data_IF_368661025682
#
_entry.id   IF_368661025682
#
_cell.length_a   1.000
_cell.length_b   1.000
_cell.length_c   1.000
_cell.angle_alpha   90.00
_cell.angle_beta   90.00
_cell.angle_gamma   90.00
#
_symmetry.space_group_name_H-M   'P 1'
#
loop_
_entity.id
_entity.type
_entity.pdbx_description
1 polymer ?
#
# COMPACT_ATOMS: atom_id res chain seq x y z
N UNK A 1 56.66 49.17 50.17
CA UNK A 1 57.31 49.10 48.98
C UNK A 1 56.47 47.81 48.36
N UNK A 2 55.21 48.76 47.63
CA UNK A 2 55.26 48.73 46.32
C UNK A 2 55.43 47.40 45.65
N UNK A 3 53.70 47.36 45.42
CA UNK A 3 52.79 46.66 44.33
C UNK A 3 53.20 46.05 43.66
N UNK A 4 52.35 45.06 43.19
CA UNK A 4 51.95 44.33 42.34
C UNK A 4 51.70 44.66 41.12
N UNK A 5 52.09 44.65 39.67
CA UNK A 5 51.74 44.95 38.46
C UNK A 5 51.16 44.23 37.77
N UNK A 6 49.80 44.16 37.18
CA UNK A 6 48.92 43.06 36.85
C UNK A 6 49.58 43.11 35.23
N UNK A 7 49.28 42.48 34.01
CA UNK A 7 48.23 42.33 33.71
C UNK A 7 47.22 41.03 33.21
N UNK A 8 46.38 40.71 34.13
CA UNK A 8 45.24 39.41 33.76
C UNK A 8 44.89 39.33 32.08
N UNK A 9 45.42 38.46 31.44
CA UNK A 9 44.90 38.56 30.07
C UNK A 9 43.23 38.00 29.67
N UNK A 10 42.28 39.24 30.06
CA UNK A 10 40.50 38.76 29.97
C UNK A 10 40.87 38.18 28.07
N UNK A 11 40.78 36.54 28.37
CA UNK A 11 40.39 36.06 26.87
C UNK A 11 38.63 36.27 26.74
N UNK A 12 38.56 37.61 25.59
CA UNK A 12 36.96 37.73 25.46
C UNK A 12 36.95 36.10 24.91
N UNK A 13 35.38 35.82 25.36
CA UNK A 13 34.72 34.74 24.85
C UNK A 13 34.22 35.44 23.45
N UNK A 14 34.58 34.90 22.68
CA UNK A 14 33.53 35.61 20.93
C UNK A 14 32.52 34.73 21.15
N UNK A 15 31.26 34.66 21.70
CA UNK A 15 29.97 33.92 21.20
C UNK A 15 29.40 35.08 19.69
N UNK A 16 29.77 33.97 19.05
CA UNK A 16 29.42 33.96 17.53
C UNK A 16 27.68 33.44 17.87
N UNK A 17 27.25 34.58 17.72
CA UNK A 17 25.80 34.41 17.59
C UNK A 17 25.39 33.70 16.31
N UNK A 18 25.73 32.59 16.02
CA UNK A 18 25.24 31.51 15.34
C UNK A 18 23.45 31.90 14.76
N UNK A 19 22.77 32.99 14.24
CA UNK A 19 21.86 33.05 14.24
C UNK A 19 20.87 31.44 13.64
N UNK A 20 20.10 31.38 14.72
CA UNK A 20 18.50 30.24 14.53
C UNK A 20 18.45 30.64 12.63
N UNK A 21 18.43 30.14 11.70
CA UNK A 21 17.77 29.70 10.86
C UNK A 21 16.26 28.90 11.34
N UNK A 22 15.55 29.45 12.33
CA UNK A 22 14.22 28.74 12.40
C UNK A 22 13.79 28.84 10.80
N UNK A 23 13.67 27.69 10.31
CA UNK A 23 12.90 27.10 9.16
C UNK A 23 11.46 26.98 9.56
N UNK A 24 10.65 28.35 9.21
CA UNK A 24 10.00 28.16 9.08
C UNK A 24 9.12 27.56 7.69
N UNK A 25 8.96 26.43 8.27
CA UNK A 25 8.28 25.67 7.44
C UNK A 25 7.35 24.45 8.43
N UNK A 26 6.96 25.44 9.41
CA UNK A 26 5.33 24.53 9.95
C UNK A 26 4.71 24.59 9.24
N UNK A 27 4.84 23.56 7.72
CA UNK A 27 3.99 23.40 7.01
C UNK A 27 4.67 22.16 6.15
N UNK A 28 5.32 20.96 6.62
CA UNK A 28 5.21 20.20 5.90
C UNK A 28 3.71 19.37 4.85
N UNK A 29 3.45 20.21 4.36
CA UNK A 29 2.58 20.21 2.58
C UNK A 29 2.16 18.52 3.38
N UNK A 30 0.37 18.63 3.72
CA UNK A 30 -0.70 17.73 2.98
C UNK A 30 0.02 17.69 1.11
N UNK A 31 1.03 17.16 0.99
CA UNK A 31 1.25 16.41 -0.28
C UNK A 31 -0.12 15.94 -0.50
N UNK A 32 -0.90 17.01 -1.38
CA UNK A 32 -1.75 16.56 -2.36
C UNK A 32 -1.91 14.83 -2.73
N UNK A 33 -2.41 13.79 -1.80
CA UNK A 33 -2.64 12.49 -2.03
C UNK A 33 -3.37 13.08 -3.47
N UNK A 34 -3.10 12.57 -4.45
CA UNK A 34 -3.27 12.89 -5.85
C UNK A 34 -3.78 11.45 -5.62
N UNK A 35 -5.02 11.33 -6.26
CA UNK A 35 -5.54 9.94 -6.16
C UNK A 35 -4.66 9.11 -7.07
N UNK A 36 -4.35 7.74 -6.37
CA UNK A 36 -3.55 7.35 -7.14
C UNK A 36 -4.34 6.84 -8.60
N UNK A 37 -4.21 7.75 -9.40
CA UNK A 37 -4.86 7.46 -10.58
C UNK A 37 -4.33 6.89 -11.38
N UNK A 38 -5.23 5.79 -12.37
CA UNK A 38 -4.64 4.15 -12.64
C UNK A 38 -3.63 4.60 -13.34
N UNK A 39 -2.95 3.25 -13.27
CA UNK A 39 -1.71 2.95 -13.71
C UNK A 39 -2.05 2.70 -15.60
N UNK A 40 -2.83 3.64 -16.33
CA UNK A 40 -2.93 2.73 -17.39
C UNK A 40 -1.72 3.29 -18.33
N UNK A 41 -1.20 2.21 -18.87
CA UNK A 41 0.13 2.10 -19.63
C UNK A 41 0.65 0.47 -19.49
N UNK A 42 -0.06 -0.12 -20.37
CA UNK A 42 1.37 -0.63 -21.81
C UNK A 42 2.46 -1.77 -21.45
N UNK A 43 2.35 -2.17 -20.25
CA UNK A 43 3.41 -3.69 -19.72
C UNK A 43 2.66 -4.82 -19.99
N UNK A 44 1.24 -4.84 -19.77
CA UNK A 44 0.65 -5.57 -18.99
C UNK A 44 0.12 -7.24 -19.92
N UNK A 45 1.17 -7.88 -20.64
CA UNK A 45 1.12 -9.42 -21.29
C UNK A 45 2.15 -9.77 -20.87
N UNK A 46 3.23 -9.33 -21.12
CA UNK A 46 4.48 -10.38 -21.04
C UNK A 46 5.30 -10.15 -19.47
N UNK A 47 5.14 -8.57 -18.41
CA UNK A 47 5.89 -8.59 -16.91
C UNK A 47 4.75 -9.55 -16.31
N UNK A 48 3.69 -9.90 -16.25
CA UNK A 48 3.01 -10.94 -16.00
C UNK A 48 3.33 -12.40 -15.46
N UNK A 49 3.77 -13.02 -16.63
CA UNK A 49 4.10 -14.45 -16.54
C UNK A 49 5.90 -14.82 -16.33
N UNK A 50 6.62 -13.83 -15.74
CA UNK A 50 7.71 -13.86 -15.57
C UNK A 50 7.67 -13.23 -14.06
N UNK A 51 6.55 -12.51 -13.48
CA UNK A 51 6.02 -12.87 -11.97
C UNK A 51 5.11 -13.46 -11.45
N UNK A 52 4.39 -14.42 -12.20
CA UNK A 52 3.76 -15.72 -11.84
C UNK A 52 4.76 -16.60 -11.12
N UNK A 53 5.39 -17.13 -12.25
CA UNK A 53 6.66 -17.99 -12.20
C UNK A 53 7.85 -17.40 -10.73
N UNK A 54 7.82 -16.14 -10.53
CA UNK A 54 9.00 -15.98 -9.37
C UNK A 54 7.95 -16.00 -7.99
N UNK A 55 6.90 -15.75 -7.68
CA UNK A 55 5.60 -16.03 -7.01
C UNK A 55 5.52 -17.62 -6.34
N UNK A 56 5.75 -17.96 -7.51
CA UNK A 56 5.25 -19.72 -7.37
C UNK A 56 6.62 -20.24 -6.50
N UNK A 57 8.25 -19.73 -6.87
CA UNK A 57 9.44 -20.17 -6.10
C UNK A 57 9.70 -19.57 -4.94
N UNK A 58 8.37 -18.60 -4.09
CA UNK A 58 8.85 -18.61 -2.45
C UNK A 58 8.63 -19.16 -1.92
N UNK A 59 9.54 -19.33 -0.65
CA UNK A 59 8.83 -19.97 0.41
C UNK A 59 7.39 -19.67 1.05
N UNK A 60 6.59 -21.19 1.15
CA UNK A 60 5.61 -20.91 1.50
C UNK A 60 5.55 -21.12 3.06
N UNK A 61 4.88 -20.21 3.77
CA UNK A 61 4.08 -20.27 5.29
C UNK A 61 3.45 -21.82 5.60
N UNK A 62 3.94 -22.64 5.97
CA UNK A 62 2.62 -23.98 6.42
C UNK A 62 1.53 -23.19 6.45
N UNK A 63 0.62 -24.11 6.48
CA UNK A 63 -0.75 -24.34 6.24
C UNK A 63 -1.46 -24.14 7.43
N UNK A 64 -1.37 -24.42 8.23
CA UNK A 64 -1.69 -24.20 9.79
C UNK A 64 -1.46 -22.55 10.00
N UNK A 65 0.13 -22.72 10.08
CA UNK A 65 0.65 -21.36 10.46
C UNK A 65 0.06 -20.33 9.98
N UNK A 66 -0.24 -20.51 8.45
CA UNK A 66 -0.79 -19.31 7.73
C UNK A 66 -2.11 -19.57 8.41
N UNK A 67 -2.81 -20.16 8.58
CA UNK A 67 -4.48 -19.60 8.61
C UNK A 67 -4.56 -19.35 10.12
N UNK A 68 -3.90 -19.63 11.15
CA UNK A 68 -3.94 -19.20 12.86
C UNK A 68 -3.61 -17.71 12.07
N UNK A 69 -2.27 -17.25 11.63
CA UNK A 69 -1.81 -15.42 11.29
C UNK A 69 -3.08 -14.80 10.62
N UNK A 70 -4.01 -15.44 9.44
CA UNK A 70 -4.84 -14.68 8.96
C UNK A 70 -6.28 -14.71 10.11
N UNK A 71 -5.99 -15.83 10.67
CA UNK A 71 -7.05 -15.74 11.75
C UNK A 71 -7.24 -14.66 12.86
N UNK A 72 -5.87 -14.52 13.20
CA UNK A 72 -5.83 -13.69 13.84
C UNK A 72 -5.62 -11.89 13.21
N UNK A 73 -5.27 -12.18 12.14
CA UNK A 73 -5.81 -10.94 11.40
C UNK A 73 -7.42 -10.36 11.36
N UNK A 74 -7.81 -11.08 11.36
CA UNK A 74 -9.69 -11.13 11.40
C UNK A 74 -10.43 -11.13 12.41
N UNK A 75 -9.46 -11.92 13.90
CA UNK A 75 -10.10 -11.38 14.99
C UNK A 75 -9.75 -9.91 15.68
N UNK A 76 -8.47 -9.38 14.70
CA UNK A 76 -7.96 -7.76 14.94
C UNK A 76 -9.39 -6.78 13.92
N UNK A 77 -10.24 -7.15 14.03
CA UNK A 77 -11.18 -6.39 12.80
C UNK A 77 -10.15 -5.99 11.25
N UNK A 78 -9.89 -6.95 10.96
CA UNK A 78 -9.18 -6.49 9.27
C UNK A 78 -9.76 -7.75 8.31
N UNK A 79 -10.36 -6.65 7.75
CA UNK A 79 -11.58 -7.67 6.23
C UNK A 79 -10.29 -7.94 5.16
N UNK A 80 -10.43 -8.86 4.75
CA UNK A 80 -9.90 -9.65 3.01
C UNK A 80 -10.91 -8.79 2.18
N UNK A 81 -11.94 -8.02 1.82
CA UNK A 81 -11.76 -7.75 0.90
C UNK A 81 -12.21 -6.15 1.11
N UNK A 82 -11.80 -5.29 -0.33
CA UNK A 82 -11.82 -3.51 -0.04
C UNK A 82 -12.75 -3.59 -1.82
N UNK A 83 -13.57 -2.47 -0.80
CA UNK A 83 -14.84 -1.93 -2.37
C UNK A 83 -14.36 -1.23 -2.73
N UNK A 84 -14.62 -0.73 -4.03
CA UNK A 84 -14.76 0.18 -5.16
C UNK A 84 -15.64 1.10 -5.63
N UNK A 85 -15.29 2.06 -5.89
CA UNK A 85 -16.60 3.14 -6.37
C UNK A 85 -16.62 2.65 -7.87
N UNK A 86 -17.90 3.00 -8.54
CA UNK A 86 -18.25 2.62 -9.86
C UNK A 86 -17.35 4.01 -10.71
N UNK A 87 -17.02 2.25 -11.55
CA UNK A 87 -15.73 3.09 -12.91
C UNK A 87 -14.87 3.54 -12.81
N UNK A 88 -14.02 3.26 -11.44
CA UNK A 88 -12.70 3.55 -10.58
C UNK A 88 -11.92 2.55 -10.33
N UNK A 89 -10.97 2.57 -10.05
CA UNK A 89 -9.31 2.49 -9.14
C UNK A 89 -8.99 3.60 -8.41
N UNK A 90 -9.68 4.52 -8.15
CA UNK A 90 -9.30 4.99 -7.39
C UNK A 90 -9.72 4.92 -5.79
N UNK A 91 -8.43 5.00 -4.57
CA UNK A 91 -8.88 4.54 -3.24
C UNK A 91 -8.90 5.59 -2.80
N UNK A 92 -9.76 5.76 -1.67
CA UNK A 92 -9.68 6.80 -0.83
C UNK A 92 -8.85 6.64 0.65
N UNK A 93 -8.73 7.98 1.48
CA UNK A 93 -7.53 7.36 2.82
C UNK A 93 -8.16 6.67 3.49
N UNK A 94 -9.09 6.42 3.65
CA UNK A 94 -10.16 5.45 4.56
C UNK A 94 -9.20 4.02 4.13
N UNK A 95 -9.30 3.59 2.59
CA UNK A 95 -8.97 2.60 2.23
C UNK A 95 -7.07 2.52 2.39
N UNK A 96 -6.53 3.67 2.40
CA UNK A 96 -5.26 3.70 2.78
C UNK A 96 -5.06 3.27 4.28
N UNK A 97 -5.74 3.57 5.26
CA UNK A 97 -5.36 2.99 6.76
C UNK A 97 -6.15 1.25 6.55
N UNK A 98 -6.86 0.72 5.73
CA UNK A 98 -7.14 -0.24 5.40
C UNK A 98 -5.86 -1.34 4.94
N UNK A 99 -5.28 -0.89 3.57
CA UNK A 99 -4.29 -1.25 2.86
C UNK A 99 -3.08 -1.72 3.84
N UNK A 100 -2.89 -0.46 4.82
CA UNK A 100 -1.65 -0.60 5.44
C UNK A 100 -1.81 -1.73 6.83
N UNK A 101 -3.05 -2.05 7.46
CA UNK A 101 -2.76 -3.39 8.12
C UNK A 101 -2.70 -4.37 7.43
N UNK A 102 -2.93 -4.68 6.08
CA UNK A 102 -2.25 -5.76 5.42
C UNK A 102 -1.17 -5.27 4.99
N UNK A 103 -0.01 -4.46 5.26
CA UNK A 103 0.74 -4.48 4.75
C UNK A 103 1.64 -4.61 6.17
N UNK A 104 1.60 -4.05 7.01
CA UNK A 104 2.15 -4.88 8.57
C UNK A 104 1.91 -6.19 8.68
N UNK A 105 0.91 -6.88 8.40
CA UNK A 105 0.78 -7.99 8.83
C UNK A 105 1.47 -8.87 7.97
N UNK A 106 2.05 -8.56 6.49
CA UNK A 106 2.72 -9.03 6.01
C UNK A 106 4.28 -8.82 6.07
N UNK A 107 4.73 -7.55 6.73
CA UNK A 107 6.21 -7.37 7.31
C UNK A 107 6.07 -8.23 9.01
N UNK A 108 4.76 -8.77 9.77
CA UNK A 108 4.93 -9.71 10.45
C UNK A 108 5.28 -11.09 10.58
N UNK A 109 4.82 -11.49 9.52
CA UNK A 109 4.84 -12.59 8.92
C UNK A 109 5.61 -12.70 7.41
N UNK A 110 6.99 -12.83 7.47
CA UNK A 110 7.79 -12.25 6.08
C UNK A 110 7.77 -13.60 5.48
N UNK A 111 7.50 -14.68 5.53
CA UNK A 111 7.24 -15.68 4.49
C UNK A 111 6.17 -15.92 4.39
N UNK A 112 4.85 -15.47 4.50
CA UNK A 112 3.16 -14.97 3.93
C UNK A 112 3.41 -14.50 2.33
N UNK A 113 3.04 -14.87 1.21
CA UNK A 113 2.45 -14.35 0.32
C UNK A 113 1.21 -13.89 0.34
N UNK A 114 0.83 -13.06 -0.47
CA UNK A 114 -0.38 -12.23 -0.94
C UNK A 114 -0.83 -12.64 -2.14
N UNK A 115 -1.77 -12.78 -2.79
CA UNK A 115 -2.71 -12.74 -4.21
C UNK A 115 -3.83 -11.84 -3.71
N UNK A 116 -4.00 -10.93 -4.49
CA UNK A 116 -4.76 -9.67 -5.02
C UNK A 116 -5.52 -9.90 -6.13
N UNK A 117 -6.83 -10.45 -6.22
CA UNK A 117 -8.04 -10.73 -6.64
C UNK A 117 -8.47 -9.57 -7.37
N UNK A 118 -8.76 -9.26 -8.30
CA UNK A 118 -9.46 -7.97 -8.82
C UNK A 118 -10.96 -7.73 -9.64
N UNK A 119 -11.85 -7.58 -9.14
CA UNK A 119 -13.11 -7.86 -9.59
C UNK A 119 -13.98 -6.93 -10.02
N UNK A 120 -14.47 -6.75 -11.21
CA UNK A 120 -15.70 -5.76 -11.56
C UNK A 120 -17.37 -6.00 -11.04
N UNK A 121 -17.85 -5.35 -11.88
CA UNK A 121 -19.78 -5.50 -11.87
C UNK A 121 -19.96 -6.04 -13.40
N UNK A 122 -20.62 -6.67 -14.04
CA UNK A 122 -20.53 -7.19 -15.36
C UNK A 122 -21.27 -6.24 -16.59
N UNK A 123 -21.25 -4.93 -15.99
CA UNK A 123 -21.33 -3.71 -16.80
C UNK A 123 -20.10 -3.24 -17.66
N UNK A 124 -20.52 -3.46 -19.36
CA UNK A 124 -19.11 -2.40 -19.80
C UNK A 124 -18.78 -4.01 -20.45
N UNK A 125 -17.74 -4.07 -21.06
CA UNK A 125 -16.69 -5.07 -21.82
C UNK A 125 -15.77 -5.83 -21.23
N UNK A 126 -15.97 -7.47 -21.53
CA UNK A 126 -15.07 -8.10 -20.83
C UNK A 126 -13.48 -7.67 -20.96
N UNK A 127 -12.45 -7.27 -21.72
CA UNK A 127 -11.72 -7.04 -22.07
C UNK A 127 -11.33 -5.34 -20.82
N UNK A 128 -12.32 -4.47 -21.08
CA UNK A 128 -12.35 -3.27 -20.16
C UNK A 128 -12.26 -3.79 -18.62
N UNK A 129 -13.04 -4.52 -18.52
CA UNK A 129 -13.20 -4.89 -17.30
C UNK A 129 -12.18 -5.64 -16.69
N UNK A 130 -11.73 -6.71 -17.24
CA UNK A 130 -10.54 -7.59 -16.42
C UNK A 130 -9.28 -6.38 -16.47
N UNK A 131 -9.29 -5.19 -17.39
CA UNK A 131 -7.85 -4.04 -17.24
C UNK A 131 -8.54 -3.61 -15.85
N UNK A 132 -9.76 -2.56 -15.88
CA UNK A 132 -10.07 -2.18 -14.27
C UNK A 132 -9.94 -3.16 -13.28
N UNK A 133 -10.24 -4.35 -12.95
CA UNK A 133 -9.59 -5.12 -12.07
C UNK A 133 -8.41 -5.34 -11.78
N UNK A 134 -7.69 -5.28 -13.25
CA UNK A 134 -6.07 -5.26 -12.89
C UNK A 134 -5.76 -3.97 -11.95
N UNK A 135 -5.77 -2.92 -12.56
CA UNK A 135 -5.70 -1.64 -12.07
C UNK A 135 -6.42 -1.70 -10.67
N UNK A 136 -7.03 -1.72 -10.14
CA UNK A 136 -7.71 -1.76 -8.94
C UNK A 136 -7.12 -2.96 -7.92
N UNK A 137 -6.17 -4.25 -8.55
CA UNK A 137 -5.15 -4.79 -7.49
C UNK A 137 -3.68 -3.90 -7.90
N UNK A 138 -3.54 -3.46 -8.42
CA UNK A 138 -2.44 -3.00 -8.95
C UNK A 138 -2.23 -1.82 -8.00
N UNK A 139 -3.28 -0.72 -7.97
CA UNK A 139 -3.09 0.44 -6.77
C UNK A 139 -2.96 -0.24 -5.33
N UNK A 140 -3.83 -1.18 -4.80
CA UNK A 140 -3.72 -1.41 -4.15
C UNK A 140 -2.35 -2.14 -3.47
N UNK A 141 -1.41 -2.79 -4.76
CA UNK A 141 0.15 -3.20 -4.39
C UNK A 141 0.29 -2.30 -4.40
N UNK A 142 0.53 -1.10 -5.29
CA UNK A 142 1.60 -0.16 -4.93
C UNK A 142 1.48 1.10 -3.41
N UNK A 143 0.19 1.04 -3.09
CA UNK A 143 0.14 1.42 -1.59
C UNK A 143 0.41 0.91 -0.88
N UNK A 144 0.43 -0.88 -0.96
CA UNK A 144 0.88 -1.51 0.48
C UNK A 144 2.87 -1.56 0.02
N UNK A 145 2.82 -1.58 -0.93
CA UNK A 145 4.31 -1.35 -1.02
C UNK A 145 5.09 -0.04 -0.53
N UNK A 146 4.81 0.94 -0.78
CA UNK A 146 5.14 2.36 -0.23
C UNK A 146 4.93 2.24 1.50
N UNK A 147 3.62 1.47 1.93
CA UNK A 147 3.56 0.93 3.37
C UNK A 147 4.19 0.14 4.16
N UNK A 148 4.94 -1.24 3.50
CA UNK A 148 5.79 -1.85 3.55
C UNK A 148 6.54 -1.97 2.32
N UNK A 149 8.15 -2.26 3.81
CA UNK A 149 9.40 -2.35 2.78
C UNK A 149 9.66 -4.06 2.50
N UNK A 150 9.91 -4.42 1.66
CA UNK A 150 10.17 -5.91 1.25
C UNK A 150 9.38 -6.80 0.76
N UNK A 151 8.15 -6.31 0.72
CA UNK A 151 6.55 -6.81 0.12
C UNK A 151 6.19 -6.84 -1.13
N UNK A 152 7.15 -6.42 -2.27
CA UNK A 152 6.64 -6.62 -3.60
C UNK A 152 6.96 -7.41 -4.27
N UNK A 153 7.46 -8.62 -3.74
CA UNK A 153 7.97 -9.69 -4.39
C UNK A 153 7.16 -10.67 -3.79
N UNK A 154 6.41 -10.92 -2.64
CA UNK A 154 5.63 -11.60 -2.00
C UNK A 154 3.92 -10.78 -2.18
N UNK A 155 3.60 -10.29 -3.06
CA UNK A 155 2.38 -9.97 -3.46
C UNK A 155 2.19 -10.15 -5.50
N UNK A 156 1.79 -11.15 -5.73
CA UNK A 156 0.55 -11.33 -7.13
C UNK A 156 -0.60 -10.79 -6.99
N UNK A 157 -0.76 -10.34 -8.31
CA UNK A 157 -2.08 -9.73 -8.45
C UNK A 157 -2.63 -10.84 -9.76
N UNK A 158 -4.22 -11.09 -9.69
CA UNK A 158 -4.62 -11.77 -10.80
C UNK A 158 -5.97 -10.61 -10.65
N UNK A 159 -6.80 -10.55 -12.26
CA UNK A 159 -7.89 -10.29 -12.27
C UNK A 159 -8.84 -11.33 -12.66
N UNK A 160 -10.06 -10.53 -12.41
CA UNK A 160 -11.16 -12.00 -13.03
C UNK A 160 -12.05 -10.82 -13.50
N UNK A 161 -12.15 -9.76 -13.59
CA UNK A 161 -12.71 -8.85 -14.25
C UNK A 161 -14.09 -8.99 -13.78
N UNK A 162 -15.31 -9.51 -14.65
CA UNK A 162 -16.64 -9.42 -14.53
C UNK A 162 -17.30 -11.46 -13.87
N UNK A 163 -16.13 -11.97 -14.56
CA UNK A 163 -16.13 -13.61 -14.75
C UNK A 163 -16.30 -14.04 -13.05
N UNK A 164 -16.60 -13.35 -12.12
CA UNK A 164 -16.62 -13.68 -10.81
C UNK A 164 -17.79 -13.10 -10.17
N UNK A 165 -18.34 -12.00 -11.26
CA UNK A 165 -19.41 -11.22 -10.93
C UNK A 165 -20.84 -12.41 -10.05
N UNK A 166 -21.13 -11.66 -9.05
CA UNK A 166 -22.67 -12.27 -8.40
C UNK A 166 -23.88 -12.10 -9.25
N UNK A 167 -24.98 -13.23 -9.58
CA UNK A 167 -26.09 -12.90 -10.28
C UNK A 167 -27.00 -11.74 -9.42
N UNK A 168 -27.26 -10.94 -10.24
CA UNK A 168 -27.89 -9.86 -10.21
C UNK A 168 -28.04 -8.39 -10.89
N UNK A 169 -28.76 -7.56 -11.53
CA UNK A 169 -28.73 -6.71 -11.99
C UNK A 169 -28.83 -4.66 -11.28
N UNK A 170 -28.77 -5.33 -10.22
CA UNK A 170 -29.01 -4.14 -9.17
C UNK A 170 -28.01 -3.37 -8.78
N UNK A 171 -27.74 -2.59 -8.22
CA UNK A 171 -26.83 -1.69 -7.56
C UNK A 171 -25.93 -2.31 -6.55
N UNK A 172 -27.05 -3.28 -5.19
CA UNK A 172 -26.43 -3.45 -4.39
C UNK A 172 -25.47 -5.02 -4.32
N UNK A 173 -25.78 -5.11 -5.71
CA UNK A 173 -25.12 -6.92 -6.43
C UNK A 173 -23.53 -6.18 -6.96
N UNK A 174 -23.74 -4.86 -8.10
CA UNK A 174 -22.69 -4.61 -8.08
C UNK A 174 -21.40 -3.82 -7.49
N UNK A 175 -21.97 -3.21 -6.64
CA UNK A 175 -21.49 -2.94 -5.02
C UNK A 175 -20.49 -3.56 -4.76
N UNK A 176 -21.13 -5.27 -4.29
CA UNK A 176 -20.17 -6.41 -4.06
C UNK A 176 -19.14 -6.78 -5.15
N UNK A 177 -19.37 -6.55 -5.86
CA UNK A 177 -18.38 -6.91 -7.26
C UNK A 177 -17.71 -6.12 -7.55
N UNK A 178 -17.31 -4.47 -7.38
CA UNK A 178 -16.62 -3.60 -7.07
C UNK A 178 -15.26 -4.14 -6.24
N UNK A 179 -14.46 -4.64 -6.21
CA UNK A 179 -13.98 -5.51 -4.88
C UNK A 179 -12.51 -5.91 -5.76
N UNK A 180 -11.20 -6.09 -4.60
CA UNK A 180 -10.13 -6.88 -4.67
C UNK A 180 -10.70 -7.37 -2.96
N UNK A 181 -9.94 -8.71 -3.36
CA UNK A 181 -10.02 -9.55 -2.04
C UNK A 181 -8.55 -9.83 -1.87
N UNK A 182 -7.65 -10.15 -0.82
CA UNK A 182 -6.47 -9.98 -0.11
C UNK A 182 -6.67 -11.75 0.26
N UNK A 183 -6.07 -12.12 -1.08
CA UNK A 183 -5.82 -14.42 -0.61
C UNK A 183 -4.23 -14.47 0.34
N UNK A 184 -4.19 -14.34 1.01
CA UNK A 184 -2.67 -15.07 1.37
C UNK A 184 -2.71 -16.71 1.22
N UNK A 185 -0.91 -16.73 0.70
CA UNK A 185 -0.84 -17.80 0.04
C UNK A 185 0.63 -18.21 0.85
#
# INVERSE_FOLDING_TARGET
MQNLKTPITLLLLSISLSACFVDKNAAAIIEDQKPIDAIIGGQSSFEWKQNQDSFSKLPAMPEQQRQAAVAQLATSGVDSVLYFDYDTAKISPAAISFINKHAQFMRKYPAIRLRLEGHTDPRGTRDYNLALGENRALVVKSAMEKSGKNIANKIQIISYGEEKSQSGTDESNYNRDRRVQFIYK
#
